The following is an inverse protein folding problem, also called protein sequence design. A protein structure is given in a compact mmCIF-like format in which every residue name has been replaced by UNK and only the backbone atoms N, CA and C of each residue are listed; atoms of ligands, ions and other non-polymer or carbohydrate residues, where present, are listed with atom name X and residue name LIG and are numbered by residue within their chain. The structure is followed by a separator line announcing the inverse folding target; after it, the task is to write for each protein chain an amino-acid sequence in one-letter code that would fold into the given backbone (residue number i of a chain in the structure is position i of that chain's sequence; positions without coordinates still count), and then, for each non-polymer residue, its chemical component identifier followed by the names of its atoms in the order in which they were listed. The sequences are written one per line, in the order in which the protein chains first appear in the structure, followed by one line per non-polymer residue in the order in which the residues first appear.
data_IF_900660354310
#
_entry.id   IF_900660354310
#
_cell.length_a   1.000
_cell.length_b   1.000
_cell.length_c   1.000
_cell.angle_alpha   90.00
_cell.angle_beta   90.00
_cell.angle_gamma   90.00
#
_symmetry.space_group_name_H-M   'P 1'
#
loop_
_entity.id
_entity.type
_entity.pdbx_description
1 polymer ?
#
# COMPACT_ATOMS: atom_id res chain seq x y z
N UNK A 1 0.48 23.47 3.99
CA UNK A 1 1.41 23.40 4.06
C UNK A 1 2.10 24.71 3.19
N UNK A 2 2.38 25.96 3.46
CA UNK A 2 2.32 27.22 2.65
C UNK A 2 3.91 26.85 1.79
N UNK A 3 3.63 27.14 0.49
CA UNK A 3 5.29 26.49 -0.23
C UNK A 3 6.34 27.40 0.76
N UNK A 4 6.13 28.74 0.84
CA UNK A 4 7.55 28.87 1.50
C UNK A 4 7.83 28.40 2.57
N UNK A 5 7.19 27.45 3.25
CA UNK A 5 7.18 27.01 4.32
C UNK A 5 8.50 25.77 3.66
N UNK A 6 7.68 25.11 2.95
CA UNK A 6 8.39 23.88 2.61
C UNK A 6 9.71 23.77 1.84
N UNK A 7 9.91 25.14 1.36
CA UNK A 7 11.83 25.40 1.07
C UNK A 7 12.21 25.74 1.92
N UNK A 8 11.67 26.21 3.18
CA UNK A 8 12.74 26.57 4.03
C UNK A 8 12.99 24.94 4.76
N UNK A 9 11.99 24.33 4.93
CA UNK A 9 12.23 22.90 5.63
C UNK A 9 13.17 21.96 4.39
N UNK A 10 13.47 22.27 3.10
CA UNK A 10 13.74 21.86 2.69
C UNK A 10 15.70 22.36 2.83
N UNK A 11 15.94 23.13 3.72
CA UNK A 11 17.47 23.59 3.66
C UNK A 11 17.82 23.23 5.23
N UNK A 12 17.18 22.85 5.52
CA UNK A 12 17.04 22.10 7.13
C UNK A 12 18.11 20.89 7.21
N UNK A 13 18.72 20.37 7.98
CA UNK A 13 19.28 18.77 7.87
C UNK A 13 18.76 18.02 7.88
N UNK A 14 19.40 16.28 7.25
CA UNK A 14 17.66 15.54 6.45
C UNK A 14 17.39 15.09 8.37
N UNK A 15 18.22 15.17 9.48
CA UNK A 15 17.58 14.60 10.71
C UNK A 15 16.40 15.57 11.09
N UNK A 16 16.72 16.96 10.80
CA UNK A 16 15.37 17.80 11.23
C UNK A 16 14.45 17.81 10.32
N UNK A 17 14.43 17.60 9.25
CA UNK A 17 13.31 17.52 7.87
C UNK A 17 12.68 15.97 8.47
N UNK A 18 13.38 15.34 8.68
CA UNK A 18 13.07 13.98 9.40
C UNK A 18 12.33 13.85 10.77
N UNK A 19 12.59 14.52 11.50
CA UNK A 19 11.28 14.67 12.72
C UNK A 19 10.48 15.92 12.73
N UNK A 20 10.39 16.51 11.51
CA UNK A 20 8.76 17.46 11.20
C UNK A 20 8.27 16.42 10.21
N UNK A 21 8.79 15.69 9.56
CA UNK A 21 8.20 14.59 8.86
C UNK A 21 7.33 13.82 9.82
N UNK A 22 8.25 13.24 11.11
CA UNK A 22 7.41 12.49 12.06
C UNK A 22 6.06 13.10 12.58
N UNK A 23 6.83 14.05 13.16
CA UNK A 23 5.77 14.89 13.96
C UNK A 23 4.42 15.18 12.68
N UNK A 24 4.37 15.63 11.47
CA UNK A 24 3.45 15.96 10.83
C UNK A 24 2.67 14.85 10.65
N UNK A 25 3.44 13.90 10.05
CA UNK A 25 2.67 12.66 9.77
C UNK A 25 1.90 11.99 11.02
N UNK A 26 2.77 11.90 11.63
CA UNK A 26 1.74 11.38 13.79
C UNK A 26 0.56 12.14 13.78
N UNK A 27 0.51 13.91 13.67
CA UNK A 27 -0.59 14.34 13.69
C UNK A 27 -1.62 14.18 12.88
N UNK A 28 -1.17 14.29 11.38
CA UNK A 28 -2.41 13.22 10.13
C UNK A 28 -3.38 12.15 10.97
N UNK A 29 -2.29 11.23 11.14
CA UNK A 29 -2.55 10.01 11.43
C UNK A 29 -3.68 9.85 12.96
N UNK A 30 -2.91 10.53 13.72
CA UNK A 30 -3.74 11.06 15.08
C UNK A 30 -5.22 11.50 14.71
N UNK A 31 -5.73 12.42 13.93
CA UNK A 31 -6.72 13.48 13.54
C UNK A 31 -7.98 12.49 12.21
N UNK A 32 -7.30 11.34 12.09
CA UNK A 32 -7.49 10.64 10.87
C UNK A 32 -8.92 9.63 10.96
N UNK A 33 -9.90 9.80 10.57
CA UNK A 33 -11.13 8.86 10.87
C UNK A 33 -11.27 8.10 10.45
N UNK A 34 -12.04 6.80 10.02
CA UNK A 34 -12.10 5.82 8.94
C UNK A 34 -12.96 6.42 7.99
N UNK A 35 -13.94 7.34 8.01
CA UNK A 35 -14.75 8.37 7.37
C UNK A 35 -14.43 9.37 6.18
N UNK A 36 -13.15 9.87 6.45
CA UNK A 36 -12.38 10.58 5.55
C UNK A 36 -12.22 10.67 4.49
N UNK A 37 -12.28 8.83 4.02
CA UNK A 37 -11.59 8.17 2.85
C UNK A 37 -12.73 7.24 2.61
N UNK A 38 -13.74 6.79 1.33
CA UNK A 38 -14.38 5.40 1.16
C UNK A 38 -13.78 4.45 0.85
N UNK A 39 -12.46 3.97 0.98
CA UNK A 39 -11.40 2.96 1.10
C UNK A 39 -11.28 2.94 2.58
N UNK A 40 -11.01 3.63 3.44
CA UNK A 40 -11.09 3.22 4.85
C UNK A 40 -12.15 3.11 5.36
N UNK A 41 -13.28 3.41 5.21
CA UNK A 41 -14.92 2.56 5.68
C UNK A 41 -14.89 1.05 4.88
N UNK A 42 -14.48 1.16 3.84
CA UNK A 42 -14.48 -0.84 3.38
C UNK A 42 -13.22 -1.54 4.26
N UNK A 43 -12.76 -0.88 4.68
CA UNK A 43 -11.54 -2.02 6.08
C UNK A 43 -12.85 -2.60 7.06
N UNK A 44 -13.92 -1.60 7.45
CA UNK A 44 -14.51 -2.27 8.36
C UNK A 44 -15.46 -3.11 7.59
N UNK A 45 -15.89 -3.64 6.57
CA UNK A 45 -16.95 -4.53 5.60
C UNK A 45 -15.96 -5.65 5.33
N UNK A 46 -14.51 -5.41 5.13
CA UNK A 46 -13.46 -6.62 4.21
C UNK A 46 -12.97 -6.81 5.45
N UNK A 47 -12.89 -6.67 6.76
CA UNK A 47 -11.44 -7.15 7.30
C UNK A 47 -12.34 -7.46 9.08
N UNK A 48 -12.02 -8.52 9.67
CA UNK A 48 -12.73 -9.24 11.43
C UNK A 48 -11.61 -9.17 12.42
N UNK A 49 -11.98 -9.49 13.58
CA UNK A 49 -11.05 -9.64 14.79
C UNK A 49 -10.58 -10.71 14.55
N UNK A 50 -9.07 -10.27 14.61
CA UNK A 50 -8.43 -11.95 14.76
C UNK A 50 -7.93 -12.09 13.29
N UNK A 51 -7.88 -11.57 11.99
CA UNK A 51 -7.63 -11.54 10.68
C UNK A 51 -6.01 -11.40 10.68
N UNK A 52 -5.36 -12.08 9.72
CA UNK A 52 -4.33 -11.77 9.81
C UNK A 52 -4.05 -11.29 8.09
N UNK A 53 -4.10 -9.83 8.29
CA UNK A 53 -3.51 -8.66 7.20
C UNK A 53 -2.33 -8.19 6.13
N UNK A 54 -2.53 -7.67 5.45
CA UNK A 54 -0.92 -7.45 4.52
C UNK A 54 -1.73 -6.04 4.35
N UNK A 55 -1.39 -5.15 4.41
CA UNK A 55 -0.70 -3.58 4.17
C UNK A 55 0.63 -3.64 3.10
N UNK A 56 0.22 -3.40 1.81
CA UNK A 56 1.29 -3.12 0.86
C UNK A 56 1.23 -1.94 0.13
N UNK A 57 2.41 -1.20 0.13
CA UNK A 57 2.68 0.34 0.00
C UNK A 57 1.75 0.90 1.14
N UNK A 58 2.25 0.54 2.24
CA UNK A 58 1.76 1.29 3.86
C UNK A 58 2.13 2.79 4.19
N UNK A 59 3.13 3.46 3.46
CA UNK A 59 3.61 5.17 3.15
C UNK A 59 3.95 5.11 5.10
N UNK A 60 2.87 6.62 5.01
CA UNK A 60 2.97 6.87 6.84
C UNK A 60 2.22 6.44 8.11
N UNK A 61 1.31 4.70 7.44
CA UNK A 61 0.30 4.23 8.22
C UNK A 61 -0.88 4.41 8.43
N UNK A 62 -1.36 4.91 7.48
CA UNK A 62 -3.10 5.24 7.62
C UNK A 62 -3.72 4.22 7.97
N UNK A 63 -3.84 2.68 6.45
CA UNK A 63 -4.18 2.16 6.16
C UNK A 63 -3.90 1.11 7.47
N UNK A 64 -2.21 0.38 7.37
CA UNK A 64 -2.00 0.00 8.81
C UNK A 64 -2.53 0.42 10.32
N UNK A 65 -2.77 1.81 10.75
CA UNK A 65 -3.66 1.97 12.49
C UNK A 65 -5.17 1.39 11.94
N UNK A 66 -5.87 1.56 10.85
CA UNK A 66 -7.34 1.20 10.83
C UNK A 66 -7.37 -0.16 10.69
N UNK A 67 -6.51 -0.95 9.63
CA UNK A 67 -6.04 -2.49 9.62
C UNK A 67 -6.08 -2.88 11.16
N UNK A 68 -5.10 -2.23 11.84
CA UNK A 68 -4.81 -3.05 13.33
C UNK A 68 -5.71 -2.99 14.50
N UNK A 69 -6.21 -1.40 14.29
CA UNK A 69 -7.63 -1.17 15.16
C UNK A 69 -8.80 -2.39 14.81
N UNK A 70 -8.99 -2.74 14.01
CA UNK A 70 -10.17 -3.48 13.04
C UNK A 70 -9.88 -4.82 13.21
N UNK A 71 -8.66 -5.57 13.05
CA UNK A 71 -8.50 -6.96 13.20
C UNK A 71 -8.18 -7.21 15.11
N UNK A 72 -7.92 -6.13 15.91
CA UNK A 72 -8.05 -6.51 17.21
C UNK A 72 -6.71 -6.88 17.22
N UNK A 73 -6.30 -7.54 18.90
CA UNK A 73 -5.05 -7.74 19.61
C UNK A 73 -4.54 -9.39 19.00
N UNK A 74 -5.93 -9.62 18.86
CA UNK A 74 -5.61 -11.29 18.55
C UNK A 74 -5.34 -11.55 16.86
N UNK A 75 -5.24 -10.10 16.11
CA UNK A 75 -4.84 -10.02 14.57
C UNK A 75 -3.64 -9.67 14.22
N UNK A 76 -3.04 -9.74 13.65
CA UNK A 76 -1.86 -9.44 12.52
C UNK A 76 -1.61 -8.42 11.66
N UNK A 77 -1.34 -7.25 11.56
CA UNK A 77 -1.03 -6.68 10.21
C UNK A 77 0.42 -6.58 9.43
N UNK A 78 1.00 -6.92 8.89
CA UNK A 78 2.25 -6.96 8.07
C UNK A 78 1.95 -5.66 7.04
N UNK A 79 2.75 -5.17 7.31
CA UNK A 79 2.83 -3.56 6.78
C UNK A 79 4.39 -3.26 5.97
N UNK A 80 4.16 -3.21 4.45
CA UNK A 80 5.34 -3.19 3.68
C UNK A 80 5.55 -1.80 2.97
N UNK A 81 7.00 -0.65 3.19
CA UNK A 81 7.17 0.19 3.10
C UNK A 81 8.29 0.08 2.78
N UNK A 82 8.91 0.32 1.88
CA UNK A 82 10.57 0.17 0.71
C UNK A 82 11.09 1.51 0.83
N UNK A 83 10.62 2.76 1.10
CA UNK A 83 11.20 3.88 1.23
C UNK A 83 11.75 4.34 2.28
N UNK A 84 13.35 4.29 2.86
CA UNK A 84 13.20 4.49 3.54
C UNK A 84 13.02 5.79 4.97
N UNK A 85 13.20 6.83 4.24
CA UNK A 85 12.28 8.08 4.83
C UNK A 85 10.70 7.69 5.26
N UNK A 86 10.39 7.09 4.82
CA UNK A 86 8.24 6.79 4.94
C UNK A 86 8.76 5.52 6.10
N UNK A 87 9.03 4.08 5.37
CA UNK A 87 9.49 3.33 7.00
C UNK A 87 9.07 3.90 8.12
N UNK A 88 10.68 4.70 8.30
CA UNK A 88 10.67 5.28 9.84
C UNK A 88 9.71 6.08 10.23
N UNK A 89 8.64 6.92 9.51
CA UNK A 89 7.52 7.33 9.27
C UNK A 89 6.31 6.51 9.93
N UNK A 90 6.43 5.22 9.58
CA UNK A 90 5.79 4.00 9.88
C UNK A 90 5.88 3.65 11.17
N UNK A 91 7.04 3.06 11.32
CA UNK A 91 7.63 2.61 12.05
C UNK A 91 7.37 3.52 13.80
N UNK A 92 7.44 4.88 13.39
CA UNK A 92 7.45 5.76 14.56
C UNK A 92 6.09 5.50 15.23
N UNK A 93 5.31 5.45 13.84
CA UNK A 93 3.79 5.76 14.24
C UNK A 93 3.12 4.55 14.85
N UNK A 94 2.96 3.26 14.20
CA UNK A 94 3.14 2.23 15.07
C UNK A 94 3.39 2.18 16.35
N UNK A 95 4.75 2.47 16.89
CA UNK A 95 5.35 2.84 18.02
C UNK A 95 4.50 3.74 19.01
N UNK A 96 4.40 4.73 18.73
CA UNK A 96 3.58 6.15 19.40
C UNK A 96 2.30 5.97 19.45
N UNK A 97 1.40 5.34 18.81
CA UNK A 97 0.34 4.65 19.20
C UNK A 97 -0.11 3.36 19.64
N UNK A 98 1.01 2.81 19.38
CA UNK A 98 1.15 1.71 20.79
C UNK A 98 0.02 0.27 19.82
N UNK A 99 0.41 0.40 18.44
CA UNK A 99 -0.21 -0.81 17.37
C UNK A 99 0.67 -2.22 17.85
N UNK A 100 0.35 -2.84 18.69
CA UNK A 100 1.29 -4.37 19.27
C UNK A 100 0.79 -5.24 18.15
N UNK A 101 0.07 -5.11 17.49
CA UNK A 101 0.14 -6.16 16.52
C UNK A 101 0.04 -6.19 14.80
N UNK A 102 0.83 -4.63 14.52
CA UNK A 102 1.19 -4.41 13.70
C UNK A 102 2.35 -4.59 13.39
N UNK A 103 3.36 -5.07 12.25
CA UNK A 103 4.66 -5.04 12.05
C UNK A 103 5.10 -4.64 10.85
N UNK A 104 5.64 -3.65 11.12
CA UNK A 104 6.39 -3.02 9.72
C UNK A 104 7.46 -3.59 9.05
N UNK A 105 7.86 -4.07 7.88
CA UNK A 105 8.53 -4.02 7.40
C UNK A 105 9.41 -3.11 5.81
N UNK A 106 10.52 -2.99 5.40
CA UNK A 106 11.43 -2.07 4.44
C UNK A 106 11.56 -2.88 3.69
N UNK A 107 10.11 -3.15 2.62
CA UNK A 107 10.68 -4.41 1.79
C UNK A 107 9.53 -3.82 0.28
N UNK A 108 9.59 -4.13 -0.58
CA UNK A 108 8.93 -3.91 -1.88
C UNK A 108 8.06 -5.08 -1.86
N UNK A 109 7.15 -5.34 -2.04
CA UNK A 109 6.61 -6.50 -2.56
C UNK A 109 6.87 -6.31 -3.84
N UNK A 110 7.03 -7.62 -4.77
CA UNK A 110 7.11 -7.61 -6.23
C UNK A 110 7.27 -9.29 -6.74
N UNK A 111 7.15 -9.70 -8.20
CA UNK A 111 7.47 -10.95 -8.93
C UNK A 111 9.04 -11.18 -8.54
N UNK A 112 9.90 -10.52 -7.81
CA UNK A 112 11.46 -10.97 -7.49
C UNK A 112 11.76 -10.41 -6.50
N UNK A 113 12.75 -11.08 -5.72
CA UNK A 113 13.59 -10.80 -4.80
C UNK A 113 14.83 -10.25 -5.39
N UNK A 114 15.29 -9.38 -4.43
CA UNK A 114 16.54 -8.93 -4.32
C UNK A 114 16.98 -7.21 -4.03
N UNK A 115 17.48 -6.60 -4.92
CA UNK A 115 17.02 -5.33 -5.11
C UNK A 115 17.28 -4.14 -6.23
N UNK A 116 15.81 -3.28 -6.23
CA UNK A 116 15.05 -2.78 -7.23
C UNK A 116 15.29 -1.08 -7.28
N UNK A 117 15.16 -0.96 -8.10
CA UNK A 117 15.20 1.22 -8.45
C UNK A 117 13.92 1.23 -8.34
N UNK A 118 13.63 2.79 -6.97
CA UNK A 118 12.27 2.87 -6.83
C UNK A 118 12.41 4.54 -7.20
N UNK A 119 11.65 5.37 -7.81
CA UNK A 119 11.49 6.44 -8.34
C UNK A 119 10.63 7.49 -7.42
N UNK A 120 11.26 7.90 -6.60
CA UNK A 120 10.03 9.42 -5.87
C UNK A 120 10.51 10.62 -6.86
N UNK A 121 9.42 11.00 -7.31
CA UNK A 121 9.02 12.11 -7.71
C UNK A 121 9.11 13.11 -7.18
N UNK A 122 9.37 14.54 -7.80
CA UNK A 122 10.05 15.66 -7.00
C UNK A 122 8.24 16.61 -7.48
N UNK A 123 7.83 17.00 -6.46
CA UNK A 123 6.58 17.97 -6.65
C UNK A 123 7.55 19.39 -7.41
N UNK A 124 6.21 20.02 -8.21
CA UNK A 124 6.49 21.55 -8.09
C UNK A 124 7.38 22.51 -7.67
N UNK A 125 7.18 22.15 -6.40
CA UNK A 125 7.72 23.17 -4.90
C UNK A 125 8.69 22.33 -4.70
N UNK A 126 9.73 21.32 -4.78
CA UNK A 126 10.84 20.76 -4.96
C UNK A 126 10.83 20.27 -3.94
N UNK A 127 10.06 19.49 -3.23
CA UNK A 127 9.55 17.99 -2.55
C UNK A 127 9.60 17.20 -2.85
N UNK A 128 10.01 15.53 -2.13
CA UNK A 128 9.88 14.65 -2.72
C UNK A 128 8.37 13.78 -2.43
N UNK A 129 7.74 13.37 -3.31
CA UNK A 129 6.43 13.40 -3.60
C UNK A 129 6.41 11.13 -3.57
N UNK A 130 6.32 11.09 -1.67
CA UNK A 130 6.30 9.30 -1.43
C UNK A 130 5.03 8.84 -1.98
N UNK A 131 4.03 9.81 -2.46
CA UNK A 131 2.61 8.74 -2.49
C UNK A 131 2.68 8.05 -4.00
N UNK A 132 3.12 8.81 -4.94
CA UNK A 132 3.63 8.63 -6.08
C UNK A 132 4.89 7.85 -6.33
N UNK A 133 5.46 7.07 -5.65
CA UNK A 133 6.82 6.49 -5.52
C UNK A 133 6.64 4.85 -6.18
N UNK A 134 7.40 4.87 -6.92
CA UNK A 134 6.97 3.82 -8.48
C UNK A 134 8.03 2.44 -8.53
N UNK A 135 8.08 1.34 -8.45
CA UNK A 135 8.96 0.83 -8.90
C UNK A 135 9.03 0.46 -10.71
N UNK A 136 10.64 1.01 -11.75
CA UNK A 136 10.45 1.19 -12.74
C UNK A 136 9.85 1.96 -13.53
N UNK A 137 10.21 3.46 -13.47
CA UNK A 137 9.71 4.35 -14.33
C UNK A 137 9.60 4.50 -15.32
N UNK A 138 9.74 3.69 -16.10
CA UNK A 138 9.05 3.94 -17.83
C UNK A 138 8.52 5.42 -18.01
N UNK A 139 7.46 5.95 -17.47
CA UNK A 139 6.93 7.02 -17.53
C UNK A 139 6.78 7.90 -16.49
N UNK A 140 7.75 8.47 -15.64
CA UNK A 140 7.64 9.61 -14.51
C UNK A 140 9.54 9.73 -14.98
N UNK A 141 10.26 9.09 -15.93
CA UNK A 141 11.86 9.92 -16.30
C UNK A 141 11.36 11.69 -16.57
N UNK A 142 10.40 11.81 -17.54
CA UNK A 142 9.99 13.22 -17.68
C UNK A 142 10.02 14.59 -17.04
N UNK A 143 9.54 14.20 -15.17
CA UNK A 143 9.36 14.73 -14.50
C UNK A 143 10.28 15.56 -13.30
N UNK A 144 11.75 14.35 -13.96
CA UNK A 144 12.66 14.76 -12.58
C UNK A 144 12.16 13.72 -11.49
N UNK A 145 13.51 13.58 -10.53
CA UNK A 145 12.90 12.40 -9.66
C UNK A 145 14.33 11.74 -8.81
N UNK A 146 14.13 11.74 -7.69
CA UNK A 146 15.34 10.88 -7.00
C UNK A 146 15.07 9.45 -6.90
N UNK A 147 16.13 8.79 -7.83
CA UNK A 147 16.13 7.28 -7.57
C UNK A 147 16.54 6.76 -6.23
N UNK A 148 16.15 5.13 -5.24
CA UNK A 148 16.39 5.03 -5.02
C UNK A 148 16.85 3.54 -4.39
N UNK A 149 17.40 2.60 -4.01
CA UNK A 149 17.62 1.27 -3.89
C UNK A 149 16.45 0.96 -2.83
N UNK A 150 16.45 -0.01 -3.50
CA UNK A 150 15.07 -0.65 -2.45
C UNK A 150 14.98 -2.23 -2.12
N UNK A 151 14.65 -2.96 -1.31
CA UNK A 151 14.54 -4.51 -0.99
C UNK A 151 13.36 -4.72 -1.59
N UNK A 152 13.56 -5.58 -2.46
CA UNK A 152 12.61 -6.32 -2.95
C UNK A 152 11.93 -7.80 -2.34
N UNK A 153 10.90 -8.60 -2.50
CA UNK A 153 10.61 -9.37 -1.93
C UNK A 153 9.55 -9.91 -3.03
N UNK A 154 9.13 -11.80 -3.01
CA UNK A 154 7.72 -11.77 -3.23
C UNK A 154 7.21 -12.29 -2.11
N UNK A 155 5.58 -12.45 -2.00
CA UNK A 155 4.94 -12.42 -1.35
C UNK A 155 4.90 -13.85 -0.82
N UNK A 156 5.23 -14.97 -1.67
CA UNK A 156 4.93 -16.27 -1.17
C UNK A 156 6.37 -16.36 -0.79
N UNK A 157 7.70 -15.87 -0.96
CA UNK A 157 9.13 -16.07 0.09
C UNK A 157 8.79 -15.28 1.08
N UNK A 158 8.08 -14.02 1.18
CA UNK A 158 8.04 -13.40 2.49
C UNK A 158 6.96 -14.02 3.56
N UNK A 159 6.00 -15.05 3.24
CA UNK A 159 5.25 -15.97 3.93
C UNK A 159 5.85 -16.98 4.26
N UNK A 160 6.91 -17.75 3.75
CA UNK A 160 7.63 -18.87 4.07
C UNK A 160 8.53 -18.61 4.84
N UNK A 161 9.34 -17.00 4.63
CA UNK A 161 10.52 -16.60 5.76
C UNK A 161 9.81 -16.82 7.09
N UNK A 162 8.82 -16.15 7.09
CA UNK A 162 8.27 -15.29 8.36
C UNK A 162 7.18 -16.83 8.91
N UNK A 163 6.83 -17.68 8.30
CA UNK A 163 5.95 -18.77 9.09
C UNK A 163 4.54 -18.06 8.92
N UNK A 164 3.84 -17.45 7.65
CA UNK A 164 2.72 -16.80 7.57
C UNK A 164 1.72 -17.93 7.68
N UNK A 165 1.10 -18.33 8.13
CA UNK A 165 0.46 -19.53 7.72
C UNK A 165 -1.16 -19.76 7.40
N UNK A 166 -1.42 -17.89 7.61
CA UNK A 166 -3.15 -17.26 6.77
C UNK A 166 -2.58 -16.10 6.69
N UNK A 167 -3.74 -15.85 5.62
CA UNK A 167 -3.56 -14.43 5.25
C UNK A 167 -5.42 -14.35 4.90
N UNK A 168 -5.68 -13.15 5.59
CA UNK A 168 -7.38 -13.23 5.43
C UNK A 168 -7.52 -12.29 4.20
N UNK A 169 -6.38 -10.89 4.65
CA UNK A 169 -7.04 -9.49 3.48
C UNK A 169 -5.56 -9.26 3.27
N UNK A 170 -5.88 -8.63 1.99
CA UNK A 170 -4.64 -7.61 1.39
C UNK A 170 -4.83 -6.30 0.91
N UNK A 171 -4.28 -5.29 1.07
CA UNK A 171 -4.56 -4.17 0.83
C UNK A 171 -3.17 -4.02 -0.01
N UNK A 172 -3.24 -3.51 -1.38
CA UNK A 172 -2.38 -3.21 -2.02
C UNK A 172 -2.68 -2.34 -2.82
N UNK A 173 -1.76 -1.12 -3.11
CA UNK A 173 -1.69 0.01 -3.82
C UNK A 173 -0.07 0.60 -3.70
N UNK A 174 0.55 0.36 -5.21
CA UNK A 174 2.20 0.33 -5.31
C UNK A 174 2.39 0.92 -6.58
N UNK A 175 1.61 1.86 -6.13
CA UNK A 175 1.52 2.91 -7.73
C UNK A 175 1.94 2.15 -9.61
N UNK A 176 1.49 1.53 -9.72
CA UNK A 176 1.70 0.84 -11.10
C UNK A 176 2.17 -0.64 -11.11
N UNK A 177 2.65 -1.15 -9.99
CA UNK A 177 2.90 -2.38 -9.46
C UNK A 177 2.36 -3.48 -9.34
N UNK A 178 0.99 -3.50 -9.46
CA UNK A 178 -0.04 -4.41 -8.66
C UNK A 178 0.19 -5.54 -9.51
N UNK A 179 0.69 -5.75 -10.75
CA UNK A 179 0.42 -7.19 -11.40
C UNK A 179 1.88 -7.70 -11.08
N UNK A 180 2.94 -7.00 -10.61
CA UNK A 180 4.12 -7.50 -10.57
C UNK A 180 4.06 -8.04 -8.73
N UNK A 181 2.93 -7.62 -8.07
CA UNK A 181 2.64 -8.21 -6.80
C UNK A 181 1.85 -9.03 -7.24
N UNK A 182 1.15 -9.38 -7.74
CA UNK A 182 0.05 -10.42 -7.93
C UNK A 182 0.65 -11.61 -8.45
N UNK A 183 1.55 -11.56 -9.26
CA UNK A 183 2.81 -12.39 -9.98
C UNK A 183 3.40 -13.46 -8.54
N UNK A 184 4.17 -12.31 -7.78
CA UNK A 184 4.95 -12.32 -6.42
C UNK A 184 4.16 -13.04 -5.56
N UNK A 185 2.87 -13.06 -5.26
CA UNK A 185 2.19 -13.31 -4.66
C UNK A 185 1.18 -15.31 -4.88
N UNK A 186 1.30 -15.63 -5.79
CA UNK A 186 0.61 -16.49 -6.87
C UNK A 186 0.65 -17.68 -5.67
N UNK A 187 1.15 -18.54 -5.42
CA UNK A 187 1.36 -19.35 -3.83
C UNK A 187 0.29 -18.49 -3.10
N UNK A 188 0.26 -18.02 -2.13
CA UNK A 188 0.08 -17.40 -1.07
C UNK A 188 -1.47 -17.18 -1.55
N UNK A 189 -2.20 -16.16 -2.76
CA UNK A 189 -3.34 -16.14 -3.36
C UNK A 189 -4.14 -17.23 -3.46
N UNK A 190 -3.79 -18.25 -3.76
CA UNK A 190 -3.72 -19.85 -4.25
C UNK A 190 -4.28 -20.30 -3.06
N UNK A 191 -3.45 -20.32 -2.18
CA UNK A 191 -3.55 -21.49 -0.50
C UNK A 191 -4.45 -20.77 0.31
N UNK A 192 -4.43 -19.58 0.65
CA UNK A 192 -5.27 -18.96 1.59
C UNK A 192 -6.41 -18.32 0.74
N UNK A 193 -6.67 -18.04 -0.26
CA UNK A 193 -7.77 -17.19 -0.91
C UNK A 193 -7.81 -16.05 -0.06
N UNK A 194 -7.27 -14.81 0.30
CA UNK A 194 -7.65 -13.66 0.57
C UNK A 194 -8.49 -12.94 0.30
N UNK A 195 -9.20 -12.29 0.96
CA UNK A 195 -9.88 -10.74 0.33
C UNK A 195 -9.05 -9.77 0.15
N UNK A 196 -8.80 -9.29 -1.21
CA UNK A 196 -8.19 -7.98 -1.75
C UNK A 196 -9.10 -6.66 -1.94
N UNK A 197 -8.35 -5.35 -1.36
CA UNK A 197 -8.48 -4.10 -1.75
C UNK A 197 -7.40 -3.81 -2.27
N UNK A 198 -7.38 -3.48 -3.84
CA UNK A 198 -6.43 -3.03 -4.65
C UNK A 198 -6.42 -1.93 -5.67
N UNK A 199 -5.45 -0.60 -5.17
CA UNK A 199 -5.72 0.34 -5.98
C UNK A 199 -4.93 0.11 -7.66
N UNK A 200 -6.27 0.30 -8.39
CA UNK A 200 -5.21 0.32 -10.25
C UNK A 200 -5.88 1.74 -10.67
N UNK A 201 -5.01 2.78 -10.51
CA UNK A 201 -4.83 4.11 -11.05
C UNK A 201 -5.08 3.90 -13.12
N UNK A 202 -5.58 2.89 -13.58
CA UNK A 202 -6.03 2.73 -15.21
C UNK A 202 -7.32 2.18 -15.05
N UNK A 203 -8.21 1.98 -16.00
CA UNK A 203 -9.42 1.43 -16.35
C UNK A 203 -8.91 0.38 -16.24
N UNK A 204 -9.96 -0.99 -16.23
CA UNK A 204 -9.45 -2.27 -16.25
C UNK A 204 -9.62 -3.31 -17.31
N UNK A 205 -10.76 -2.21 -18.20
CA UNK A 205 -11.23 -2.83 -19.47
C UNK A 205 -10.84 -2.22 -20.71
N UNK A 206 -9.86 -0.87 -20.65
CA UNK A 206 -9.41 -0.48 -21.88
C UNK A 206 -7.73 -0.47 -22.60
N UNK A 207 -7.70 -1.63 -21.90
CA UNK A 207 -6.20 -2.11 -22.40
C UNK A 207 -4.88 -1.15 -21.68
N UNK A 208 -3.55 -2.16 -21.98
CA UNK A 208 -2.74 -1.18 -20.91
C UNK A 208 -2.72 -2.61 -19.32
N UNK A 209 -2.29 -1.22 -18.57
CA UNK A 209 -1.91 -1.92 -17.15
C UNK A 209 -2.89 -2.76 -16.22
N UNK A 210 -4.60 -1.73 -16.50
CA UNK A 210 -5.60 -2.29 -15.78
C UNK A 210 -5.81 -3.84 -16.80
N UNK A 211 -5.42 -3.79 -17.49
CA UNK A 211 -6.14 -5.08 -18.37
C UNK A 211 -5.52 -6.37 -17.98
N UNK A 212 -4.47 -6.34 -18.01
CA UNK A 212 -3.49 -7.08 -17.68
C UNK A 212 -3.48 -7.81 -15.77
N UNK A 213 -3.78 -6.64 -15.27
CA UNK A 213 -4.19 -6.68 -13.98
C UNK A 213 -5.93 -7.70 -13.99
N UNK A 214 -7.13 -7.17 -14.34
CA UNK A 214 -7.94 -7.97 -15.21
C UNK A 214 -7.53 -8.84 -15.16
N UNK A 215 -6.71 -9.67 -16.48
CA UNK A 215 -6.76 -10.55 -16.50
C UNK A 215 -6.13 -11.68 -15.35
N UNK A 216 -5.12 -10.81 -15.11
CA UNK A 216 -4.10 -12.03 -13.97
C UNK A 216 -5.37 -12.59 -12.87
N UNK A 217 -5.85 -11.30 -12.04
CA UNK A 217 -7.17 -11.32 -11.02
C UNK A 217 -8.47 -12.65 -11.04
N UNK A 218 -8.74 -12.65 -12.47
CA UNK A 218 -9.77 -13.61 -13.48
C UNK A 218 -8.98 -15.10 -13.32
N UNK A 219 -7.26 -15.31 -13.82
CA UNK A 219 -7.01 -16.44 -13.48
C UNK A 219 -6.78 -16.70 -12.10
N UNK A 220 -6.34 -15.95 -11.30
CA UNK A 220 -6.24 -16.33 -9.97
C UNK A 220 -7.56 -16.62 -9.31
N UNK A 221 -8.66 -16.68 -10.31
CA UNK A 221 -10.21 -17.06 -9.71
C UNK A 221 -10.41 -16.33 -8.88
N UNK A 222 -10.33 -14.71 -8.91
CA UNK A 222 -11.38 -14.09 -8.26
C UNK A 222 -12.43 -13.05 -9.03
N UNK A 223 -13.97 -12.95 -8.51
CA UNK A 223 -14.57 -12.05 -8.63
C UNK A 223 -13.81 -10.72 -8.36
N UNK A 224 -14.08 -9.44 -9.26
CA UNK A 224 -14.01 -8.16 -8.87
C UNK A 224 -15.34 -7.41 -8.57
N UNK A 225 -15.46 -6.46 -7.52
CA UNK A 225 -16.37 -5.69 -7.06
C UNK A 225 -15.72 -4.33 -6.83
N UNK A 226 -16.93 -3.18 -6.66
CA UNK A 226 -16.22 -2.02 -6.10
C UNK A 226 -17.04 -1.82 -4.78
N UNK A 227 -16.72 -0.43 -4.43
CA UNK A 227 -17.09 -0.27 -2.72
C UNK A 227 -18.14 0.81 -2.96
N UNK A 228 -19.48 0.91 -2.71
CA UNK A 228 -20.54 1.83 -3.10
C UNK A 228 -21.13 2.12 -1.88
N UNK A 229 -21.00 3.08 -0.65
CA UNK A 229 -21.51 3.28 0.63
C UNK A 229 -21.00 2.33 1.24
N UNK A 230 -21.60 1.11 1.97
CA UNK A 230 -21.35 0.48 2.59
C UNK A 230 -21.35 -1.13 2.25
N UNK A 231 -21.40 -1.03 0.54
CA UNK A 231 -21.79 -2.16 -0.31
C UNK A 231 -20.75 -2.60 -0.84
N UNK A 232 -20.65 -4.01 -1.38
CA UNK A 232 -19.64 -4.83 -2.19
C UNK A 232 -20.80 -4.66 -3.55
N UNK A 233 -20.17 -4.37 -4.36
CA UNK A 233 -20.51 -4.79 -6.10
C UNK A 233 -20.31 -5.34 -7.15
N UNK A 234 -20.58 -6.46 -7.76
CA UNK A 234 -19.87 -6.52 -8.93
C UNK A 234 -19.63 -5.78 -9.88
N UNK A 235 -18.54 -5.47 -10.50
CA UNK A 235 -18.04 -4.61 -11.55
C UNK A 235 -18.20 -4.70 -12.77
N UNK A 236 -18.80 -3.80 -13.76
CA UNK A 236 -18.77 -3.75 -14.94
C UNK A 236 -17.91 -2.71 -15.60
N UNK A 237 -18.22 -4.05 -17.01
CA UNK A 237 -17.07 -3.12 -17.61
C UNK A 237 -17.57 -1.73 -17.96
N UNK A 238 -16.75 -0.52 -18.44
CA UNK A 238 -16.82 0.69 -18.81
C UNK A 238 -17.08 1.42 -16.99
N UNK A 239 -16.80 0.54 -15.76
CA UNK A 239 -16.77 1.50 -14.98
C UNK A 239 -15.35 1.78 -14.32
N UNK A 240 -15.26 3.16 -14.84
CA UNK A 240 -13.53 3.47 -14.17
C UNK A 240 -14.20 3.56 -12.32
N UNK A 241 -12.98 2.97 -11.67
CA UNK A 241 -12.87 2.87 -10.44
C UNK A 241 -11.44 3.50 -10.03
N UNK A 242 -11.23 3.38 -8.38
CA UNK A 242 -9.60 3.51 -8.42
C UNK A 242 -8.88 2.64 -7.61
N UNK A 243 -10.08 2.06 -6.52
CA UNK A 243 -9.76 1.18 -5.72
C UNK A 243 -11.00 0.04 -6.33
N UNK A 244 -10.65 -1.60 -6.22
CA UNK A 244 -11.52 -2.37 -6.34
C UNK A 244 -11.01 -3.80 -5.25
N UNK A 245 -12.48 -4.44 -5.25
CA UNK A 245 -12.41 -5.57 -3.85
C UNK A 245 -12.50 -6.69 -4.77
N UNK A 246 -11.81 -7.83 -4.76
CA UNK A 246 -11.11 -8.82 -5.27
C UNK A 246 -11.63 -9.95 -4.05
N UNK A 247 -12.62 -10.75 -4.74
CA UNK A 247 -13.01 -11.49 -3.77
C UNK A 247 -12.68 -13.27 -4.33
N UNK A 248 -12.34 -14.31 -3.59
CA UNK A 248 -12.08 -15.46 -3.91
C UNK A 248 -13.60 -16.22 -4.23
N UNK A 249 -13.61 -16.60 -5.86
CA UNK A 249 -14.46 -17.56 -6.32
C UNK A 249 -14.32 -18.71 -5.09
#
# INVERSE_FOLDING_TARGET
MKPWLKRLVSLLPESMQQALRRSHYRRKLQLARLTDEPDLAAIALLTKPGDTVLDIGANFGLFTRFLSESVGNEGTVYSFEPTGDMFTVLENNCRSLGLKNAKPFRTALSDHSGISEMLIPVREDGTLNHYEASLEPVQSAASGGKTVRVETSTLDEFCSHHGVDRVDFIKCDVEGHELEVLEGARGTLLHHRPTMLIEVNAPLDAGGHGSHVLEKVRELGYDIHTVKGNELRPWQPGEVCVNYVLRPH
#
